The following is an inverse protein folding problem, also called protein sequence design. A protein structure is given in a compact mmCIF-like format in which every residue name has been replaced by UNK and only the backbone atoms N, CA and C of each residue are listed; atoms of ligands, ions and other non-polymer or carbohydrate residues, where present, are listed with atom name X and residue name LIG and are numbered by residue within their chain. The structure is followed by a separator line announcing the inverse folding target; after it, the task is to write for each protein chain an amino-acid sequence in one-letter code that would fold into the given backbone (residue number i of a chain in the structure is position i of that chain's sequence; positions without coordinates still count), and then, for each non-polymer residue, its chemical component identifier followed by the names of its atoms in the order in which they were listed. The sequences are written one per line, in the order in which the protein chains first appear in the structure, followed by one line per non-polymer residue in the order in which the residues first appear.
data_IF_200269473303
#
_entry.id   IF_200269473303
#
_cell.length_a   1.000
_cell.length_b   1.000
_cell.length_c   1.000
_cell.angle_alpha   90.00
_cell.angle_beta   90.00
_cell.angle_gamma   90.00
#
_symmetry.space_group_name_H-M   'P 1'
#
loop_
_entity.id
_entity.type
_entity.pdbx_description
1 polymer ?
#
# COMPACT_ATOMS: atom_id res chain seq x y z
N UNK A 1 3.01 -17.04 -4.91
CA UNK A 1 2.09 -16.12 -5.88
C UNK A 1 1.38 -15.05 -4.87
N UNK A 2 1.43 -13.93 -5.87
CA UNK A 2 0.63 -13.09 -5.74
C UNK A 2 -0.16 -12.46 -6.55
N UNK A 3 -1.82 -12.14 -6.33
CA UNK A 3 -2.62 -11.57 -6.94
C UNK A 3 -2.76 -10.27 -6.51
N UNK A 4 -2.81 -9.25 -7.53
CA UNK A 4 -3.21 -7.86 -7.51
C UNK A 4 -4.61 -7.47 -7.79
N UNK A 5 -5.71 -6.99 -7.04
CA UNK A 5 -6.84 -6.31 -7.27
C UNK A 5 -7.08 -5.12 -7.09
N UNK A 6 -7.06 -3.93 -7.99
CA UNK A 6 -6.91 -2.49 -8.19
C UNK A 6 -5.71 -1.77 -8.84
N UNK A 7 -5.89 -1.64 -10.07
CA UNK A 7 -4.88 -1.29 -10.62
C UNK A 7 -5.16 0.34 -10.96
N UNK A 8 -5.19 1.17 -10.17
CA UNK A 8 -5.44 2.65 -10.22
C UNK A 8 -3.47 3.35 -9.78
N UNK A 9 -3.95 4.22 -9.58
CA UNK A 9 -2.35 4.78 -9.16
C UNK A 9 -1.22 4.27 -8.67
N UNK A 10 -1.84 3.66 -7.09
CA UNK A 10 -0.95 3.10 -5.84
C UNK A 10 -0.96 1.76 -6.70
N UNK A 11 -1.64 0.79 -7.03
CA UNK A 11 -1.66 -0.85 -7.59
C UNK A 11 -0.81 -0.77 -8.59
N UNK A 12 -0.85 0.32 -9.87
CA UNK A 12 0.24 0.38 -11.04
C UNK A 12 1.39 0.49 -11.03
N UNK A 13 1.62 1.85 -9.63
CA UNK A 13 3.26 2.40 -9.07
C UNK A 13 3.77 0.38 -8.42
N UNK A 14 2.84 -0.04 -7.71
CA UNK A 14 3.68 -1.00 -7.12
C UNK A 14 3.73 -2.35 -8.03
N UNK A 15 2.94 -2.71 -8.94
CA UNK A 15 3.49 -3.58 -9.58
C UNK A 15 4.38 -3.10 -11.01
N UNK A 16 4.99 -1.82 -11.50
CA UNK A 16 5.81 -1.61 -11.87
C UNK A 16 7.17 -1.01 -11.02
N UNK A 17 7.31 -1.30 -9.65
CA UNK A 17 8.27 -1.38 -8.80
C UNK A 17 9.03 -2.40 -8.80
N UNK A 18 10.33 -2.58 -8.63
CA UNK A 18 11.40 -3.42 -8.86
C UNK A 18 11.34 -4.51 -7.38
N UNK A 19 11.05 -3.49 -6.24
CA UNK A 19 11.19 -3.61 -5.19
C UNK A 19 10.24 -4.55 -4.50
N UNK A 20 8.77 -4.02 -5.06
CA UNK A 20 7.38 -5.03 -4.54
C UNK A 20 7.14 -6.14 -4.52
N UNK A 21 7.62 -7.01 -5.30
CA UNK A 21 7.68 -8.38 -4.87
C UNK A 21 9.06 -8.80 -4.13
N UNK A 22 8.88 -9.41 -3.19
CA UNK A 22 10.04 -9.70 -2.20
C UNK A 22 10.33 -11.02 -2.96
N UNK A 23 12.55 -11.69 -2.68
CA UNK A 23 12.59 -12.60 -3.52
C UNK A 23 11.89 -13.93 -3.40
N UNK A 24 11.67 -14.05 -4.35
CA UNK A 24 10.93 -15.83 -5.53
C UNK A 24 9.07 -15.40 -4.70
N UNK A 25 8.88 -14.07 -4.96
CA UNK A 25 7.64 -13.87 -4.47
C UNK A 25 7.06 -13.58 -6.45
N UNK A 26 6.23 -14.12 -7.51
CA UNK A 26 5.65 -14.13 -8.87
C UNK A 26 4.70 -13.11 -8.42
N UNK A 27 4.04 -12.41 -9.25
CA UNK A 27 2.79 -12.30 -9.59
C UNK A 27 1.97 -12.90 -11.06
N UNK A 28 0.97 -13.28 -10.35
CA UNK A 28 0.45 -14.54 -10.87
C UNK A 28 -0.97 -13.72 -11.81
N UNK A 29 -1.70 -12.93 -11.44
CA UNK A 29 -2.94 -12.71 -11.88
C UNK A 29 -3.11 -10.78 -11.12
N UNK A 30 -3.80 -9.83 -12.10
CA UNK A 30 -4.40 -8.62 -12.25
C UNK A 30 -5.74 -9.09 -12.56
N UNK A 31 -6.73 -7.94 -11.23
CA UNK A 31 -7.57 -7.95 -11.47
C UNK A 31 -8.33 -6.40 -11.23
N UNK A 32 -9.10 -5.81 -12.39
CA UNK A 32 -10.28 -4.66 -12.25
C UNK A 32 -11.54 -4.42 -12.14
N UNK A 33 -12.55 -3.64 -12.29
CA UNK A 33 -13.29 -3.00 -12.59
C UNK A 33 -13.75 -2.41 -13.97
N UNK A 34 -12.46 -1.27 -14.12
CA UNK A 34 -12.27 -0.45 -14.82
C UNK A 34 -12.35 -1.19 -16.34
N UNK A 35 -13.23 -0.98 -17.20
CA UNK A 35 -13.80 -1.30 -18.26
C UNK A 35 -12.39 -1.18 -19.46
N UNK A 36 -11.84 0.20 -19.26
CA UNK A 36 -10.50 0.71 -20.32
C UNK A 36 -9.61 0.22 -19.83
N UNK A 37 -9.00 -0.98 -18.93
CA UNK A 37 -8.00 -1.42 -18.38
C UNK A 37 -7.92 -2.92 -18.74
N UNK A 38 -8.98 -3.66 -18.29
CA UNK A 38 -9.76 -5.01 -18.40
C UNK A 38 -8.78 -5.56 -20.16
N UNK A 39 -8.09 -6.32 -20.18
CA UNK A 39 -7.65 -6.98 -21.18
C UNK A 39 -6.40 -6.08 -21.61
N UNK A 40 -6.33 -5.50 -21.22
CA UNK A 40 -4.73 -4.79 -21.12
C UNK A 40 -3.31 -4.81 -20.55
N UNK A 41 -2.34 -5.08 -21.29
CA UNK A 41 -0.99 -5.63 -20.20
C UNK A 41 -0.44 -5.01 -19.49
N UNK A 42 -0.01 -5.29 -18.20
CA UNK A 42 0.94 -4.92 -17.15
C UNK A 42 1.61 -5.32 -16.27
N UNK A 43 2.81 -5.17 -16.76
CA UNK A 43 4.16 -6.09 -16.06
C UNK A 43 4.00 -7.24 -16.79
N UNK A 44 3.46 -7.70 -18.08
CA UNK A 44 3.80 -9.04 -18.67
C UNK A 44 2.84 -9.75 -18.34
N UNK A 45 1.03 -9.14 -18.01
CA UNK A 45 -0.14 -9.80 -17.16
C UNK A 45 -1.62 -9.32 -17.94
N UNK A 46 -2.01 -9.79 -18.56
CA UNK A 46 -3.45 -9.02 -18.58
C UNK A 46 -4.06 -9.25 -17.66
N UNK A 47 -4.68 -7.76 -17.57
CA UNK A 47 -5.82 -7.56 -16.67
C UNK A 47 -6.87 -8.12 -16.74
N UNK A 48 -7.34 -8.73 -15.68
CA UNK A 48 -8.86 -9.83 -16.11
C UNK A 48 -9.73 -8.70 -15.18
N UNK A 49 -10.94 -8.78 -15.53
CA UNK A 49 -12.08 -8.22 -14.99
C UNK A 49 -12.21 -9.27 -13.68
N UNK A 50 -12.98 -8.29 -12.51
CA UNK A 50 -13.18 -8.24 -11.06
C UNK A 50 -14.41 -9.12 -11.35
N UNK A 51 -15.10 -9.36 -12.11
CA UNK A 51 -15.97 -10.61 -11.83
C UNK A 51 -15.78 -11.95 -12.69
N UNK A 52 -14.54 -12.09 -12.87
CA UNK A 52 -13.61 -13.23 -13.12
C UNK A 52 -13.58 -13.98 -12.11
N UNK A 53 -13.49 -15.35 -11.87
CA UNK A 53 -13.10 -16.71 -10.78
C UNK A 53 -11.48 -15.70 -10.50
N UNK A 54 -11.65 -15.73 -9.34
CA UNK A 54 -9.95 -14.99 -8.73
C UNK A 54 -9.20 -16.62 -8.98
N UNK A 55 -8.09 -16.66 -9.01
CA UNK A 55 -6.95 -17.69 -9.15
C UNK A 55 -6.55 -17.57 -7.66
N UNK A 56 -6.03 -19.03 -7.53
CA UNK A 56 -5.78 -19.12 -5.92
C UNK A 56 -4.30 -18.73 -6.26
N UNK A 57 -4.04 -18.18 -5.23
CA UNK A 57 -2.63 -17.69 -4.83
C UNK A 57 -2.14 -17.64 -3.15
N UNK A 58 -0.84 -17.03 -2.84
CA UNK A 58 -0.53 -17.25 -1.54
C UNK A 58 -0.75 -15.87 -0.65
N UNK A 59 -0.60 -14.73 -1.74
CA UNK A 59 -1.05 -13.58 -0.96
C UNK A 59 -1.70 -12.42 -2.24
N UNK A 60 -3.20 -12.04 -1.41
CA UNK A 60 -3.56 -11.13 -2.20
C UNK A 60 -3.50 -9.29 -1.68
N UNK A 61 -2.87 -8.63 -2.62
CA UNK A 61 -2.84 -7.12 -2.33
C UNK A 61 -3.89 -6.82 -3.17
N UNK A 62 -4.21 -5.83 -2.46
CA UNK A 62 -5.42 -5.00 -2.48
C UNK A 62 -5.09 -3.58 -1.92
N UNK A 63 -5.70 -2.85 -3.82
CA UNK A 63 -5.64 -1.56 -3.58
C UNK A 63 -6.61 -0.55 -4.61
N UNK A 64 -8.12 -1.04 -3.58
CA UNK A 64 -9.43 -0.39 -4.07
C UNK A 64 -9.95 0.41 -3.63
N UNK A 65 -10.90 1.08 -4.00
CA UNK A 65 -11.45 2.21 -3.07
C UNK A 65 -12.22 1.07 -1.90
N UNK A 66 -12.62 2.15 -0.64
CA UNK A 66 -13.37 1.54 0.16
C UNK A 66 -14.32 0.67 0.06
N UNK A 67 -15.27 1.48 -0.83
CA UNK A 67 -16.70 0.44 -0.72
C UNK A 67 -16.88 -1.02 -1.30
N UNK A 68 -15.40 -1.28 -2.03
CA UNK A 68 -15.20 -2.40 -2.94
C UNK A 68 -14.74 -3.16 -1.98
N UNK A 69 -13.39 -2.53 -0.85
CA UNK A 69 -12.44 -3.67 -0.34
C UNK A 69 -13.32 -4.57 0.06
N UNK A 70 -14.22 -4.91 1.26
CA UNK A 70 -14.63 -6.26 1.31
C UNK A 70 -14.90 -7.32 0.32
N UNK A 71 -15.60 -6.69 -0.57
CA UNK A 71 -16.28 -7.76 -2.01
C UNK A 71 -14.77 -8.82 -2.48
N UNK A 72 -14.05 -7.80 -2.51
CA UNK A 72 -12.92 -8.14 -3.40
C UNK A 72 -12.26 -8.99 -2.08
N UNK A 73 -12.43 -9.01 -0.77
CA UNK A 73 -11.63 -9.97 0.30
C UNK A 73 -12.44 -10.80 0.40
N UNK A 74 -13.68 -10.89 0.01
CA UNK A 74 -14.73 -12.49 -0.04
C UNK A 74 -14.45 -13.03 -1.06
N UNK A 75 -14.41 -12.48 -2.56
CA UNK A 75 -13.62 -13.10 -3.80
C UNK A 75 -12.73 -14.04 -3.71
N UNK A 76 -11.82 -12.77 -2.71
CA UNK A 76 -10.03 -13.75 -2.50
C UNK A 76 -10.34 -15.08 -1.79
N UNK A 77 -10.84 -15.13 -0.45
CA UNK A 77 -11.13 -15.81 0.61
C UNK A 77 -12.15 -17.13 -0.67
N UNK A 78 -12.97 -16.82 -1.18
CA UNK A 78 -13.64 -17.74 -1.91
C UNK A 78 -12.40 -18.79 -3.41
N UNK A 79 -11.42 -17.79 -3.76
CA UNK A 79 -10.45 -18.22 -4.00
C UNK A 79 -9.09 -18.70 -3.29
N UNK A 80 -9.40 -19.09 -1.91
CA UNK A 80 -8.97 -20.07 -1.04
C UNK A 80 -7.29 -18.99 -0.78
N UNK A 81 -7.59 -17.90 -0.66
CA UNK A 81 -6.27 -16.86 -0.58
C UNK A 81 -6.57 -15.97 0.85
N UNK A 82 -5.46 -16.60 2.11
CA UNK A 82 -6.46 -16.09 3.02
C UNK A 82 -4.71 -15.46 3.55
N UNK A 83 -4.21 -14.83 2.93
CA UNK A 83 -3.22 -13.83 3.36
C UNK A 83 -3.75 -12.41 2.79
N UNK A 84 -4.09 -11.51 3.07
CA UNK A 84 -4.00 -10.34 2.24
C UNK A 84 -3.66 -8.70 2.98
N UNK A 85 -2.66 -8.31 1.90
CA UNK A 85 -2.72 -6.93 2.39
C UNK A 85 -3.48 -5.78 1.95
N UNK A 86 -3.53 -5.29 2.67
CA UNK A 86 -5.20 -4.47 2.48
C UNK A 86 -4.58 -2.57 2.56
N UNK A 87 -4.54 -2.17 1.39
CA UNK A 87 -4.27 -0.36 1.46
C UNK A 87 -5.95 0.41 1.45
N UNK A 88 -6.88 -0.46 1.49
CA UNK A 88 -8.20 0.21 1.69
C UNK A 88 -8.19 0.64 2.70
N UNK A 89 -8.63 2.16 3.24
CA UNK A 89 -9.21 2.33 4.47
C UNK A 89 -10.66 2.05 4.78
N UNK A 90 -11.16 0.37 4.96
CA UNK A 90 -12.05 0.37 5.37
C UNK A 90 -11.30 -1.32 5.96
N UNK A 91 -11.69 -1.74 7.72
CA UNK A 91 -12.18 -2.72 8.02
C UNK A 91 -12.60 -4.01 7.45
N UNK A 92 -12.01 -4.74 7.37
CA UNK A 92 -12.68 -6.21 6.46
C UNK A 92 -12.99 -7.47 7.93
N UNK A 93 -14.51 -8.07 7.14
CA UNK A 93 -14.90 -8.94 8.32
C UNK A 93 -14.25 -10.08 7.34
N UNK A 94 -13.69 -10.93 7.90
CA UNK A 94 -13.31 -12.07 7.22
C UNK A 94 -13.02 -13.21 7.97
N UNK A 95 -13.50 -14.43 7.33
CA UNK A 95 -13.16 -15.37 8.37
C UNK A 95 -12.12 -16.07 9.27
N UNK A 96 -12.22 -16.70 10.71
CA UNK A 96 -11.11 -17.21 11.24
C UNK A 96 -10.19 -17.94 11.00
N UNK A 97 -8.80 -17.57 10.69
CA UNK A 97 -7.61 -18.14 9.56
C UNK A 97 -7.16 -17.44 8.32
N UNK A 98 -7.74 -16.29 8.22
CA UNK A 98 -7.34 -15.15 6.99
C UNK A 98 -6.78 -13.95 8.17
N UNK A 99 -5.18 -13.82 7.69
CA UNK A 99 -5.01 -12.45 7.81
C UNK A 99 -4.95 -11.35 7.10
N UNK A 100 -5.42 -10.22 7.32
CA UNK A 100 -5.22 -9.35 7.12
C UNK A 100 -4.12 -7.98 8.31
N UNK A 101 -3.25 -7.91 6.80
CA UNK A 101 -2.04 -6.57 6.93
C UNK A 101 -3.04 -4.93 6.61
N UNK A 102 -2.80 -4.56 7.17
CA UNK A 102 -3.86 -2.93 6.52
C UNK A 102 -2.05 -2.42 6.57
N UNK A 103 -2.62 -1.33 5.61
CA UNK A 103 -1.25 -0.84 4.76
C UNK A 103 -1.77 0.74 5.21
N UNK A 104 -1.41 1.58 5.63
CA UNK A 104 -1.60 3.40 5.81
C UNK A 104 -0.37 4.10 5.97
N UNK A 105 -0.01 5.18 5.28
CA UNK A 105 1.24 5.45 5.08
C UNK A 105 0.48 6.80 5.33
N UNK A 106 -0.47 6.91 5.77
CA UNK A 106 -0.85 8.40 6.62
C UNK A 106 -0.18 8.40 7.84
N UNK A 107 -0.51 7.39 8.58
CA UNK A 107 0.15 6.91 10.08
C UNK A 107 1.68 7.53 10.00
N UNK A 108 2.45 7.19 9.12
CA UNK A 108 4.05 6.98 9.10
C UNK A 108 4.43 8.34 8.76
N UNK A 109 3.53 9.43 7.82
CA UNK A 109 3.38 11.00 7.60
C UNK A 109 3.03 11.78 8.80
N UNK A 110 2.55 11.24 9.49
CA UNK A 110 2.08 11.63 10.93
C UNK A 110 2.65 11.44 11.77
N UNK A 111 3.27 10.55 12.07
CA UNK A 111 4.28 10.26 12.92
C UNK A 111 5.98 11.36 12.39
N UNK A 112 6.62 11.76 11.29
CA UNK A 112 7.26 12.16 10.82
C UNK A 112 7.18 13.54 10.94
N UNK A 113 5.77 14.19 10.72
CA UNK A 113 5.08 15.81 11.42
C UNK A 113 5.07 15.75 12.79
N UNK A 114 4.98 14.78 13.78
CA UNK A 114 5.22 14.65 15.24
C UNK A 114 6.16 15.16 15.69
N UNK A 115 7.52 14.71 14.78
CA UNK A 115 8.99 14.31 15.33
C UNK A 115 9.28 15.72 14.83
N UNK A 116 9.25 16.28 13.46
CA UNK A 116 9.64 17.79 13.33
C UNK A 116 8.92 18.88 13.83
N UNK A 117 7.70 18.94 14.40
CA UNK A 117 7.01 20.15 15.77
C UNK A 117 7.45 20.10 16.83
N UNK A 118 7.96 18.59 17.40
CA UNK A 118 8.41 18.47 18.64
C UNK A 118 9.98 18.05 18.93
N UNK A 119 10.84 18.27 17.65
CA UNK A 119 12.25 18.43 17.76
C UNK A 119 12.24 17.16 18.63
N UNK A 120 11.63 15.73 18.61
CA UNK A 120 12.20 14.47 18.83
C UNK A 120 12.34 13.33 17.84
N UNK A 121 12.26 14.30 16.65
CA UNK A 121 12.50 12.94 15.45
C UNK A 121 13.95 12.57 15.09
N UNK A 122 14.15 11.87 14.36
CA UNK A 122 15.45 10.96 13.82
C UNK A 122 16.06 12.56 13.16
N UNK A 123 15.31 13.42 12.44
CA UNK A 123 16.13 14.74 11.74
C UNK A 123 16.58 15.77 13.28
N UNK A 124 15.64 16.08 14.15
CA UNK A 124 15.40 16.93 15.16
C UNK A 124 16.83 17.09 16.60
N UNK A 125 17.11 15.81 16.95
CA UNK A 125 18.42 16.19 17.45
C UNK A 125 19.92 16.02 17.29
N UNK A 126 20.13 15.69 15.82
CA UNK A 126 21.76 15.27 15.57
C UNK A 126 22.18 15.71 14.20
N UNK A 127 21.07 16.31 13.70
CA UNK A 127 21.50 17.53 12.12
C UNK A 127 21.95 18.68 12.32
N UNK A 128 20.78 19.16 13.29
CA UNK A 128 21.14 21.01 13.18
C UNK A 128 22.28 21.07 14.03
N UNK A 129 22.85 20.25 15.15
CA UNK A 129 24.29 20.90 16.18
C UNK A 129 25.49 20.28 15.02
N UNK A 130 25.19 19.71 13.78
CA UNK A 130 26.57 19.36 12.74
C UNK A 130 26.66 19.86 11.92
N UNK A 131 25.55 20.67 11.46
CA UNK A 131 25.10 21.79 10.42
C UNK A 131 25.28 23.21 10.81
N UNK A 132 26.53 23.76 11.17
CA UNK A 132 26.41 25.28 12.08
C UNK A 132 26.01 26.17 11.57
N UNK A 133 24.85 25.92 11.80
CA UNK A 133 23.48 27.28 11.37
C UNK A 133 23.44 27.54 12.99
N UNK A 134 23.98 28.26 13.17
CA UNK A 134 23.45 29.21 14.26
C UNK A 134 22.56 30.08 14.42
N UNK A 135 21.32 30.34 13.97
CA UNK A 135 19.95 31.27 14.40
C UNK A 135 20.57 32.17 15.37
N UNK A 136 20.85 33.26 15.89
CA UNK A 136 20.71 33.69 16.79
C UNK A 136 20.57 35.17 16.04
N UNK A 137 19.30 35.67 16.15
CA UNK A 137 18.98 36.88 16.11
C UNK A 137 18.52 37.44 17.85
N UNK A 138 18.98 38.35 18.50
CA UNK A 138 19.19 38.90 19.24
C UNK A 138 19.06 40.28 19.47
N UNK A 139 17.58 40.77 19.14
CA UNK A 139 17.53 42.57 19.43
C UNK A 139 17.37 42.58 20.87
N UNK A 140 18.71 43.83 20.96
CA UNK A 140 18.33 45.07 21.47
C UNK A 140 19.28 46.19 22.03
N UNK A 141 19.32 47.22 22.15
CA UNK A 141 20.26 48.41 22.34
C UNK A 141 19.44 48.48 23.50
N UNK A 142 20.08 49.65 24.54
CA UNK A 142 20.17 50.92 24.39
C UNK A 142 21.31 51.57 23.38
#
# INVERSE_FOLDING_TARGET
QVVMVGLGNLGRALVNSSNFLIRGATLVALYDSDVNIIGTEVAGLVVRSIDEKMVNATVGVMCVPPHAAQGVADKLVAADVHALLNFAPQVLSVPLGTAVHYVDFSIELQILMYHLNNGTGPLGGGLLHSLGIAANHSLRTP
#
